data_IF_727050800877
#
_entry.id   IF_727050800877
#
_cell.length_a   1.000
_cell.length_b   1.000
_cell.length_c   1.000
_cell.angle_alpha   90.00
_cell.angle_beta   90.00
_cell.angle_gamma   90.00
#
_symmetry.space_group_name_H-M   'P 1'
#
loop_
_entity.id
_entity.type
_entity.pdbx_description
1 polymer ?
#
# COMPACT_ATOMS: atom_id res chain seq x y z
N UNK A 1 20.65 -4.04 -11.60
CA UNK A 1 21.47 -3.26 -10.45
C UNK A 1 22.84 -3.35 -11.13
N UNK A 2 23.06 -2.23 -11.08
CA UNK A 2 24.56 -2.09 -11.92
C UNK A 2 26.04 -1.82 -11.02
N UNK A 3 26.05 -1.52 -9.90
CA UNK A 3 26.78 -0.98 -8.69
C UNK A 3 26.03 -0.45 -7.68
N UNK A 4 26.33 -1.21 -6.20
CA UNK A 4 25.51 -1.25 -5.38
C UNK A 4 26.19 -0.43 -4.01
N UNK A 5 26.07 0.34 -2.93
CA UNK A 5 26.92 0.92 -1.67
C UNK A 5 26.65 0.31 -1.08
N UNK A 6 27.20 -0.76 0.19
CA UNK A 6 26.80 -1.14 1.02
C UNK A 6 26.21 -0.34 1.95
N UNK A 7 26.31 0.56 2.53
CA UNK A 7 25.33 1.81 3.28
C UNK A 7 24.54 2.16 2.79
N UNK A 8 23.96 2.31 1.49
CA UNK A 8 22.67 2.59 0.46
C UNK A 8 22.42 1.42 -0.01
N UNK A 9 21.06 0.24 0.57
CA UNK A 9 20.69 -0.49 -0.13
C UNK A 9 19.64 -0.04 -1.52
N UNK A 10 19.62 -0.67 -2.47
CA UNK A 10 19.25 -0.51 -3.82
C UNK A 10 17.35 -0.03 -3.65
N UNK A 11 16.79 -0.61 -2.58
CA UNK A 11 15.28 -1.15 -2.62
C UNK A 11 14.57 0.31 -2.26
N UNK A 12 15.23 1.03 -1.93
CA UNK A 12 14.54 2.73 -1.65
C UNK A 12 15.17 3.56 -2.01
N UNK A 13 16.08 3.95 -3.10
CA UNK A 13 16.52 4.75 -4.25
C UNK A 13 15.56 3.99 -5.06
N UNK A 14 15.30 2.69 -5.55
CA UNK A 14 14.59 1.92 -6.92
C UNK A 14 12.79 2.64 -6.71
N UNK A 15 12.29 2.41 -5.35
CA UNK A 15 10.99 3.01 -5.19
C UNK A 15 10.70 4.10 -5.21
N UNK A 16 11.61 4.87 -4.69
CA UNK A 16 11.76 6.52 -5.37
C UNK A 16 11.75 7.07 -6.68
N UNK A 17 12.33 6.01 -7.30
CA UNK A 17 12.63 6.59 -8.80
C UNK A 17 11.82 5.88 -9.77
N UNK A 18 10.78 4.95 -9.16
CA UNK A 18 10.12 4.34 -10.20
C UNK A 18 8.88 4.97 -9.36
N UNK A 19 8.46 5.56 -8.47
CA UNK A 19 7.28 6.56 -8.30
C UNK A 19 7.42 7.71 -8.75
N UNK A 20 9.18 8.28 -8.88
CA UNK A 20 9.04 9.35 -9.75
C UNK A 20 8.72 9.75 -10.99
N UNK A 21 9.18 8.11 -11.56
CA UNK A 21 8.88 7.95 -12.91
C UNK A 21 7.61 8.04 -13.32
N UNK A 22 6.58 7.19 -12.62
CA UNK A 22 5.31 7.47 -13.09
C UNK A 22 4.78 8.74 -12.66
N UNK A 23 4.88 9.52 -12.01
CA UNK A 23 4.95 10.68 -11.08
C UNK A 23 4.83 11.82 -12.32
N UNK A 24 5.92 11.79 -12.93
CA UNK A 24 6.13 12.81 -13.92
C UNK A 24 5.77 12.25 -15.82
N UNK A 25 5.39 10.75 -15.61
CA UNK A 25 4.79 10.37 -16.70
C UNK A 25 3.38 10.68 -17.34
N UNK A 26 2.79 10.69 -18.55
CA UNK A 26 1.21 10.82 -18.65
C UNK A 26 -0.17 9.76 -18.03
N UNK A 27 0.60 8.58 -17.06
CA UNK A 27 0.27 7.55 -16.58
C UNK A 27 -0.71 7.99 -15.67
N UNK A 28 -2.57 8.06 -15.47
CA UNK A 28 -2.54 8.45 -14.21
C UNK A 28 -2.83 8.05 -12.87
N UNK A 29 -2.25 8.49 -12.09
CA UNK A 29 -2.01 7.97 -10.80
C UNK A 29 -1.69 8.81 -9.84
N UNK A 30 -2.31 8.70 -8.19
CA UNK A 30 -2.69 9.04 -7.43
C UNK A 30 -1.24 9.95 -6.58
N UNK A 31 -0.75 9.21 -6.69
CA UNK A 31 1.14 9.59 -5.92
C UNK A 31 1.29 10.82 -5.99
N UNK A 32 2.78 11.18 -6.28
CA UNK A 32 3.88 9.96 -5.64
C UNK A 32 3.58 9.82 -4.14
N UNK A 33 4.74 8.41 -3.99
CA UNK A 33 5.06 7.99 -3.30
C UNK A 33 6.70 8.26 -2.48
N UNK A 34 6.42 8.03 -1.06
CA UNK A 34 8.26 7.59 -0.53
C UNK A 34 8.11 6.76 -0.15
N UNK A 35 9.53 6.28 0.50
CA UNK A 35 9.43 5.10 0.98
C UNK A 35 10.95 5.17 1.85
N UNK A 36 10.97 5.04 3.39
CA UNK A 36 12.48 4.78 3.89
C UNK A 36 12.46 3.49 4.65
N UNK A 37 13.83 3.08 5.28
CA UNK A 37 14.36 2.44 6.25
C UNK A 37 14.23 2.71 7.43
N UNK A 38 13.82 2.25 8.73
CA UNK A 38 14.01 2.76 9.59
C UNK A 38 15.03 1.70 10.72
N UNK A 39 15.63 1.92 11.59
CA UNK A 39 15.98 1.02 12.57
C UNK A 39 16.14 1.36 14.07
N UNK A 40 16.19 0.69 14.95
CA UNK A 40 16.35 1.19 16.63
C UNK A 40 17.51 0.90 16.72
N UNK A 41 18.62 1.61 16.86
CA UNK A 41 19.97 1.38 17.62
C UNK A 41 19.56 2.32 19.15
N UNK A 42 20.48 1.63 19.84
CA UNK A 42 20.53 2.68 21.60
C UNK A 42 19.61 3.01 21.55
N UNK A 43 18.33 2.68 21.39
CA UNK A 43 17.02 3.45 21.83
C UNK A 43 16.65 4.35 21.09
N UNK A 44 17.35 5.14 19.51
CA UNK A 44 16.97 5.98 19.04
C UNK A 44 17.00 5.29 17.91
N UNK A 45 15.54 6.21 17.23
CA UNK A 45 15.73 5.87 15.91
C UNK A 45 16.12 6.56 14.58
N UNK A 46 16.53 5.37 13.91
CA UNK A 46 17.46 6.42 12.76
C UNK A 46 16.73 5.45 11.58
N UNK A 47 16.54 6.49 10.59
CA UNK A 47 16.24 6.50 9.12
C UNK A 47 17.51 6.14 8.54
N UNK A 48 17.13 5.35 7.36
CA UNK A 48 17.82 4.75 6.36
C UNK A 48 19.28 4.26 6.94
N UNK A 49 19.41 3.40 7.97
CA UNK A 49 20.34 3.28 8.79
C UNK A 49 21.87 2.21 8.03
N UNK A 50 22.91 2.94 7.74
CA UNK A 50 24.03 2.24 7.41
C UNK A 50 24.34 0.75 7.93
N UNK A 51 25.40 0.28 7.07
CA UNK A 51 25.12 -1.41 7.47
C UNK A 51 26.18 -1.72 8.77
N UNK A 52 26.90 -0.63 9.57
CA UNK A 52 27.27 -1.05 10.62
C UNK A 52 25.79 -1.26 11.97
N UNK A 53 24.84 0.21 12.00
CA UNK A 53 23.76 0.64 12.51
C UNK A 53 22.99 -0.87 12.01
N UNK A 54 22.52 -0.89 11.24
CA UNK A 54 21.72 -2.20 10.31
C UNK A 54 21.94 -3.50 11.49
N UNK A 55 23.48 -3.58 11.37
CA UNK A 55 24.11 -4.92 12.35
C UNK A 55 23.24 -5.02 13.84
N UNK A 56 23.42 -4.02 14.53
CA UNK A 56 23.21 -3.92 15.80
C UNK A 56 21.82 -3.57 16.22
N UNK A 57 21.16 -2.84 15.13
CA UNK A 57 19.36 -2.55 15.25
C UNK A 57 18.72 -3.68 15.47
N UNK A 58 17.45 -3.25 16.12
CA UNK A 58 16.73 -4.12 17.03
C UNK A 58 15.34 -3.85 16.38
N UNK A 59 15.74 -2.75 15.42
CA UNK A 59 14.19 -3.00 14.35
C UNK A 59 14.88 -2.78 12.82
N UNK A 60 14.30 -4.18 12.01
CA UNK A 60 14.44 -3.45 10.46
C UNK A 60 12.85 -3.24 10.26
N UNK A 61 12.48 -1.92 9.87
CA UNK A 61 11.89 -1.53 9.10
C UNK A 61 11.47 -0.89 7.88
N UNK A 62 10.61 -1.12 6.96
CA UNK A 62 10.45 -0.56 5.70
C UNK A 62 9.21 0.21 5.88
N UNK A 63 8.94 1.71 5.64
CA UNK A 63 7.81 1.93 5.77
C UNK A 63 7.75 2.90 4.26
N UNK A 64 6.28 2.79 3.87
CA UNK A 64 5.94 3.88 2.16
C UNK A 64 4.92 3.90 2.46
N UNK A 65 4.47 5.47 1.69
CA UNK A 65 2.99 5.98 1.64
C UNK A 65 3.27 7.36 0.70
N UNK A 66 2.36 7.81 0.98
CA UNK A 66 1.75 9.24 0.61
C UNK A 66 2.02 10.24 1.76
N UNK A 67 2.24 11.59 1.45
CA UNK A 67 2.23 12.75 2.17
C UNK A 67 0.56 12.52 3.13
N UNK A 68 -0.06 11.70 2.87
CA UNK A 68 -1.56 11.78 3.58
C UNK A 68 -1.17 11.01 4.75
N UNK A 69 -0.41 9.35 4.20
CA UNK A 69 -1.08 8.27 4.61
C UNK A 69 0.41 7.04 4.84
N UNK A 70 0.47 6.60 5.47
CA UNK A 70 0.98 5.22 5.67
C UNK A 70 0.52 4.26 5.17
N UNK A 71 0.97 3.65 3.67
CA UNK A 71 0.33 2.98 3.08
C UNK A 71 0.88 1.06 3.39
N UNK A 72 2.52 1.18 3.26
CA UNK A 72 3.16 -0.24 3.31
C UNK A 72 3.98 -0.01 4.86
N UNK A 73 3.65 -1.28 5.65
CA UNK A 73 4.53 -1.54 6.63
C UNK A 73 5.27 -2.63 6.51
N UNK A 74 6.48 -3.14 6.61
CA UNK A 74 7.13 -4.20 6.28
C UNK A 74 7.88 -4.28 7.68
N UNK A 75 8.05 -5.16 8.39
CA UNK A 75 8.93 -5.00 9.96
C UNK A 75 9.52 -6.78 10.19
N UNK A 76 10.67 -6.39 10.84
CA UNK A 76 11.27 -7.70 11.41
C UNK A 76 11.97 -6.92 12.92
N UNK A 77 11.66 -7.18 13.96
CA UNK A 77 12.29 -6.58 15.11
C UNK A 77 12.32 -7.71 16.41
N UNK A 78 13.24 -7.26 17.01
CA UNK A 78 13.71 -8.39 18.51
C UNK A 78 13.21 -7.47 19.56
N UNK A 79 12.00 -8.15 20.03
CA UNK A 79 11.08 -7.65 21.38
C UNK A 79 11.66 -6.33 21.57
N UNK A 80 10.93 -5.00 20.70
CA UNK A 80 10.32 -4.48 20.99
C UNK A 80 9.28 -3.59 21.58
N UNK A 81 9.19 -2.60 22.00
CA UNK A 81 7.43 -2.16 22.56
C UNK A 81 6.75 -1.41 20.84
N UNK A 82 5.74 -1.64 21.50
CA UNK A 82 4.39 -1.43 20.96
C UNK A 82 4.67 0.44 20.41
N UNK A 83 4.95 0.99 21.76
CA UNK A 83 5.26 2.42 21.34
C UNK A 83 6.56 2.47 20.69
N UNK A 84 7.54 2.28 20.70
CA UNK A 84 8.63 1.96 19.80
C UNK A 84 8.91 1.91 18.30
N UNK A 85 7.95 0.94 18.07
CA UNK A 85 7.41 0.59 16.87
C UNK A 85 6.19 2.08 16.36
N UNK A 86 5.52 2.26 16.73
CA UNK A 86 4.52 3.37 16.20
C UNK A 86 5.20 4.50 16.53
N UNK A 87 6.30 4.78 17.03
CA UNK A 87 7.46 5.97 16.98
C UNK A 87 7.87 6.32 15.83
N UNK A 88 8.70 4.70 15.45
CA UNK A 88 9.81 4.27 14.26
C UNK A 88 8.57 4.76 13.25
N UNK A 89 7.37 3.99 13.06
CA UNK A 89 6.47 4.55 11.78
C UNK A 89 6.02 5.43 11.54
N UNK A 90 5.86 6.03 12.50
CA UNK A 90 5.72 7.68 12.15
C UNK A 90 6.34 8.65 12.09
N UNK A 91 7.90 8.40 12.65
CA UNK A 91 9.15 8.88 12.34
C UNK A 91 9.30 8.46 10.80
N UNK A 92 9.31 7.46 10.17
CA UNK A 92 9.58 7.64 8.81
C UNK A 92 8.80 8.01 7.76
N UNK A 93 7.39 8.29 8.61
CA UNK A 93 6.21 8.65 7.25
C UNK A 93 6.65 10.67 7.37
N UNK A 94 6.97 11.11 8.40
CA UNK A 94 7.63 12.86 8.19
C UNK A 94 8.69 12.76 7.15
N UNK A 95 9.32 11.75 7.13
CA UNK A 95 10.76 11.51 5.97
C UNK A 95 9.70 11.30 4.96
N UNK A 96 8.99 10.47 4.42
CA UNK A 96 8.05 10.20 3.39
C UNK A 96 7.12 11.64 2.72
N UNK A 97 7.04 12.18 4.03
CA UNK A 97 6.54 13.74 3.30
C UNK A 97 7.64 14.51 2.73
N UNK A 98 8.53 14.68 3.27
CA UNK A 98 9.51 15.21 2.34
C UNK A 98 9.93 15.04 1.12
N UNK A 99 10.25 13.40 1.11
CA UNK A 99 10.85 13.14 -0.12
C UNK A 99 9.24 12.87 -1.48
N UNK A 100 8.11 13.13 -1.11
CA UNK A 100 7.00 13.11 -1.70
C UNK A 100 6.68 14.58 -1.93
N UNK A 101 7.01 15.80 -1.36
CA UNK A 101 7.07 17.06 -1.86
C UNK A 101 8.28 17.72 -2.19
N UNK A 102 9.56 16.77 -2.59
CA UNK A 102 10.57 16.61 -3.69
C UNK A 102 9.87 16.54 -4.90
N UNK A 103 9.60 15.05 -4.92
CA UNK A 103 9.17 15.02 -6.17
C UNK A 103 7.72 15.47 -6.65
N UNK A 104 6.95 15.81 -5.88
CA UNK A 104 6.29 17.24 -6.39
C UNK A 104 6.27 18.59 -7.49
N UNK A 105 7.64 18.61 -6.65
CA UNK A 105 8.52 19.78 -7.22
C UNK A 105 9.05 19.23 -8.98
N UNK A 106 9.51 18.00 -8.62
CA UNK A 106 9.96 17.68 -10.19
C UNK A 106 8.88 17.46 -10.69
N UNK A 107 7.24 17.10 -10.45
CA UNK A 107 6.53 17.14 -11.42
C UNK A 107 6.25 17.95 -11.92
N UNK A 108 5.97 19.34 -10.98
CA UNK A 108 5.55 20.83 -11.41
C UNK A 108 6.22 21.42 -12.66
N UNK A 109 7.87 20.72 -12.37
CA UNK A 109 8.81 21.42 -13.43
C UNK A 109 8.79 20.58 -14.92
N UNK A 110 8.89 19.50 -15.12
CA UNK A 110 9.16 18.42 -16.33
C UNK A 110 7.95 17.55 -16.57
N UNK A 111 6.54 17.27 -15.18
CA UNK A 111 5.14 16.02 -15.22
C UNK A 111 4.76 16.54 -17.02
N UNK A 112 4.28 15.60 -17.18
CA UNK A 112 3.10 15.11 -17.98
C UNK A 112 1.63 15.72 -17.81
N UNK A 113 0.84 15.96 -18.66
CA UNK A 113 -0.51 15.70 -18.48
C UNK A 113 -0.96 14.58 -18.43
N UNK A 114 -1.86 14.31 -16.90
CA UNK A 114 -2.36 12.83 -17.25
C UNK A 114 -3.46 12.36 -17.86
N UNK A 115 -3.33 11.28 -18.68
CA UNK A 115 -4.12 10.97 -19.74
C UNK A 115 -5.46 10.34 -18.60
N UNK A 116 -6.89 10.70 -19.28
CA UNK A 116 -8.01 10.52 -19.19
C UNK A 116 -8.28 9.27 -20.09
N UNK A 117 -9.08 8.24 -18.92
CA UNK A 117 -9.88 6.74 -19.12
C UNK A 117 -11.36 6.68 -19.03
N UNK A 118 -12.04 6.59 -19.61
CA UNK A 118 -13.64 6.38 -19.17
C UNK A 118 -13.46 4.93 -17.95
N UNK A 119 -13.71 5.37 -16.88
CA UNK A 119 -13.91 4.80 -15.57
C UNK A 119 -15.60 4.46 -16.07
N UNK A 120 -15.58 2.38 -16.36
CA UNK A 120 -16.32 1.76 -16.03
C UNK A 120 -17.08 2.04 -14.67
N UNK A 121 -17.78 2.59 -13.92
CA UNK A 121 -19.08 2.41 -13.02
C UNK A 121 -19.91 1.14 -12.88
N UNK A 122 -19.83 0.41 -12.19
CA UNK A 122 -21.44 -0.61 -11.79
C UNK A 122 -22.34 0.30 -11.41
N UNK A 123 -23.77 0.17 -12.19
CA UNK A 123 -24.86 0.99 -12.06
C UNK A 123 -25.22 0.95 -10.80
N UNK A 124 -26.05 1.67 -9.45
CA UNK A 124 -26.55 2.41 -8.59
C UNK A 124 -27.34 0.88 -8.11
N UNK A 125 -28.05 0.30 -9.30
CA UNK A 125 -29.36 -0.24 -9.44
C UNK A 125 -28.47 -1.38 -9.11
N UNK A 126 -27.52 -2.28 -9.95
CA UNK A 126 -26.75 -3.73 -9.77
C UNK A 126 -26.06 -3.51 -7.99
N UNK A 127 -25.64 -2.43 -7.57
CA UNK A 127 -24.78 -2.41 -5.95
C UNK A 127 -26.42 -2.16 -5.69
N UNK A 128 -27.46 -1.93 -5.18
CA UNK A 128 -28.32 -1.62 -4.66
C UNK A 128 -29.13 -3.65 -4.86
N UNK A 129 -29.01 -4.16 -5.83
CA UNK A 129 -29.61 -5.35 -6.30
C UNK A 129 -28.87 -6.09 -5.52
N UNK A 130 -27.52 -6.21 -5.47
CA UNK A 130 -26.58 -7.15 -5.04
C UNK A 130 -26.37 -6.93 -3.45
N UNK A 131 -26.68 -5.54 -3.02
CA UNK A 131 -26.85 -5.28 -1.17
C UNK A 131 -28.00 -5.74 -0.59
N UNK A 132 -29.26 -5.79 -1.53
CA UNK A 132 -30.36 -6.49 -0.88
C UNK A 132 -30.71 -8.10 -0.74
N UNK A 133 -30.27 -8.43 -1.73
CA UNK A 133 -30.18 -10.31 -2.12
C UNK A 133 -29.01 -10.94 -1.42
N UNK A 134 -27.83 -10.06 -1.18
CA UNK A 134 -26.51 -11.29 -0.94
C UNK A 134 -26.10 -10.83 0.73
N UNK A 135 -26.58 -9.27 1.21
CA UNK A 135 -25.80 -8.61 2.21
C UNK A 135 -25.95 -10.04 3.07
N UNK A 136 -27.02 -10.29 3.43
CA UNK A 136 -27.13 -11.94 4.75
C UNK A 136 -26.39 -13.08 4.39
N UNK A 137 -26.01 -13.54 3.14
CA UNK A 137 -25.35 -14.47 2.61
C UNK A 137 -24.17 -14.18 2.85
N UNK A 138 -23.77 -12.74 2.56
CA UNK A 138 -22.11 -12.18 2.88
C UNK A 138 -21.85 -12.64 4.20
N UNK A 139 -22.80 -11.67 5.12
CA UNK A 139 -22.96 -11.77 6.49
C UNK A 139 -22.89 -13.18 7.50
N UNK A 140 -23.09 -14.41 6.89
CA UNK A 140 -23.27 -15.82 7.18
C UNK A 140 -21.97 -16.63 6.56
N UNK A 141 -21.63 -16.15 5.40
CA UNK A 141 -19.99 -16.49 4.73
C UNK A 141 -19.16 -16.17 6.03
N UNK A 142 -19.06 -14.99 6.77
CA UNK A 142 -18.20 -14.05 7.98
C UNK A 142 -18.18 -15.22 9.15
N UNK A 143 -18.98 -15.36 9.45
CA UNK A 143 -19.69 -16.21 10.75
C UNK A 143 -18.60 -17.28 10.42
N UNK A 144 -18.02 -18.02 9.70
CA UNK A 144 -17.59 -19.10 9.77
C UNK A 144 -16.32 -19.15 10.49
N UNK A 145 -15.71 -19.13 11.79
CA UNK A 145 -14.49 -19.19 12.46
C UNK A 145 -13.02 -19.85 11.11
N UNK A 146 -13.19 -21.24 11.02
CA UNK A 146 -12.44 -21.72 10.28
C UNK A 146 -11.88 -21.47 8.74
N UNK A 147 -11.00 -20.77 8.37
CA UNK A 147 -10.62 -20.01 7.33
C UNK A 147 -11.13 -21.00 6.18
N UNK A 148 -10.66 -22.14 5.65
CA UNK A 148 -11.17 -22.82 4.86
C UNK A 148 -12.78 -23.07 4.49
N UNK A 149 -13.93 -22.89 5.53
CA UNK A 149 -14.87 -22.68 5.58
C UNK A 149 -14.91 -21.88 5.29
N UNK A 150 -14.74 -20.59 5.71
CA UNK A 150 -15.39 -19.14 5.00
C UNK A 150 -15.00 -19.26 3.73
N UNK A 151 -13.82 -19.57 2.90
CA UNK A 151 -13.40 -19.34 1.98
C UNK A 151 -14.37 -19.97 0.84
N UNK A 152 -14.98 -21.25 1.21
CA UNK A 152 -16.06 -22.01 0.70
C UNK A 152 -17.73 -21.47 0.70
N UNK A 153 -17.53 -20.85 2.02
CA UNK A 153 -18.79 -20.14 1.51
C UNK A 153 -18.71 -18.98 1.13
N UNK A 154 -18.00 -18.32 0.87
CA UNK A 154 -17.31 -17.04 0.07
C UNK A 154 -17.56 -17.58 -1.16
N UNK A 155 -16.95 -18.45 -1.93
CA UNK A 155 -16.76 -18.81 -3.17
C UNK A 155 -18.60 -19.18 -3.55
N UNK A 156 -19.56 -20.26 -2.64
CA UNK A 156 -20.59 -20.42 -2.74
C UNK A 156 -21.23 -19.12 -3.17
N UNK A 157 -21.45 -17.97 -2.14
CA UNK A 157 -21.91 -16.50 -2.27
C UNK A 157 -21.71 -16.10 -3.57
N UNK A 158 -20.50 -15.94 -4.51
CA UNK A 158 -20.25 -15.54 -5.45
C UNK A 158 -20.95 -15.94 -6.42
N UNK A 159 -21.05 -17.52 -6.32
CA UNK A 159 -21.34 -18.52 -7.26
C UNK A 159 -23.16 -18.34 -7.47
N UNK A 160 -23.94 -18.08 -6.52
CA UNK A 160 -25.29 -18.13 -6.22
C UNK A 160 -25.42 -16.33 -7.05
N UNK A 161 -24.48 -15.26 -6.38
CA UNK A 161 -24.71 -14.27 -7.16
C UNK A 161 -24.43 -14.08 -8.75
N UNK A 162 -23.45 -14.71 -9.12
CA UNK A 162 -23.70 -14.79 -11.07
C UNK A 162 -24.42 -15.75 -11.49
N UNK A 163 -24.65 -16.55 -10.92
CA UNK A 163 -26.08 -17.17 -11.69
C UNK A 163 -26.82 -16.77 -11.57
N UNK A 164 -27.63 -16.26 -10.39
CA UNK A 164 -28.43 -14.96 -10.01
C UNK A 164 -28.74 -13.43 -11.20
N UNK A 165 -27.46 -13.24 -11.77
CA UNK A 165 -27.24 -11.88 -12.18
C UNK A 165 -26.89 -11.98 -13.64
N UNK A 166 -26.53 -12.79 -14.49
CA UNK A 166 -25.73 -13.32 -15.35
C UNK A 166 -26.88 -13.10 -16.36
N UNK A 167 -28.40 -13.20 -16.09
CA UNK A 167 -29.12 -12.78 -17.46
C UNK A 167 -29.82 -11.45 -17.05
N UNK A 168 -29.96 -11.16 -15.14
CA UNK A 168 -30.36 -9.84 -15.54
C UNK A 168 -29.88 -8.91 -15.25
N UNK A 169 -28.58 -8.78 -15.87
CA UNK A 169 -27.33 -7.79 -15.68
C UNK A 169 -26.46 -7.87 -16.93
N UNK A 170 -26.85 -8.35 -17.88
CA UNK A 170 -26.17 -9.02 -19.29
C UNK A 170 -25.54 -7.95 -19.70
N UNK A 171 -24.33 -7.32 -19.87
CA UNK A 171 -23.49 -6.84 -20.47
C UNK A 171 -22.82 -5.69 -19.52
N UNK A 172 -23.35 -5.67 -18.01
CA UNK A 172 -22.95 -4.62 -17.51
C UNK A 172 -22.53 -4.91 -16.51
#
# INVERSE_FOLDING_TARGET
VLSVEQDVPPDIPAMIGASAAIAVSDIPWAGPIGGVSVGLVDGEIVINPNQEQRAVSKLSLTVAGTDEAVLMVEAGAKEISEADMLRAILTGHEEIKKLVAFQKQIVAEIGKEKRVFPIAETGEDVKAAVRADFFDRCAWAFEAFDRHERSAREEQVKQEAHELYAERFEGR
#
